data_IF_789553806416
#
_entry.id   IF_789553806416
#
_cell.length_a   1.000
_cell.length_b   1.000
_cell.length_c   1.000
_cell.angle_alpha   90.00
_cell.angle_beta   90.00
_cell.angle_gamma   90.00
#
_symmetry.space_group_name_H-M   'P 1'
#
loop_
_entity.id
_entity.type
_entity.pdbx_description
1 polymer ?
#
# COMPACT_ATOMS: atom_id res chain seq x y z
N UNK A 1 -1.57 -35.39 -10.11
CA UNK A 1 -2.01 -34.14 -9.94
C UNK A 1 -2.98 -34.20 -11.41
N UNK A 2 -4.49 -34.22 -10.36
CA UNK A 2 -5.77 -33.71 -11.21
C UNK A 2 -5.44 -32.39 -12.16
N UNK A 3 -5.52 -32.22 -13.36
CA UNK A 3 -5.77 -30.59 -14.04
C UNK A 3 -7.09 -30.31 -13.82
N UNK A 4 -7.59 -29.76 -13.01
CA UNK A 4 -9.01 -29.21 -13.26
C UNK A 4 -9.01 -28.36 -14.51
N UNK A 5 -9.57 -28.65 -15.27
CA UNK A 5 -10.03 -28.30 -16.92
C UNK A 5 -11.38 -27.28 -16.17
N UNK A 6 -10.74 -26.21 -16.12
CA UNK A 6 -11.79 -24.97 -16.02
C UNK A 6 -12.86 -25.21 -17.14
N UNK A 7 -14.09 -24.97 -16.72
CA UNK A 7 -14.92 -24.61 -18.13
C UNK A 7 -14.90 -23.21 -18.76
N UNK A 8 -14.70 -23.59 -20.29
CA UNK A 8 -15.13 -22.97 -21.13
C UNK A 8 -15.72 -20.93 -21.05
N UNK A 9 -16.77 -21.84 -20.10
CA UNK A 9 -17.55 -20.66 -19.28
C UNK A 9 -17.19 -19.89 -18.46
N UNK A 10 -16.45 -20.52 -17.64
CA UNK A 10 -15.33 -19.25 -16.79
C UNK A 10 -15.47 -17.83 -16.82
N UNK A 11 -16.31 -16.91 -16.64
CA UNK A 11 -15.96 -15.52 -15.99
C UNK A 11 -14.45 -15.09 -15.27
N UNK A 12 -14.32 -13.97 -15.41
CA UNK A 12 -13.54 -12.94 -15.22
C UNK A 12 -13.75 -12.56 -13.98
N UNK A 13 -15.13 -12.86 -13.32
CA UNK A 13 -15.61 -11.95 -11.76
C UNK A 13 -15.38 -13.51 -11.35
N UNK A 14 -15.15 -14.81 -11.50
CA UNK A 14 -15.24 -16.19 -11.24
C UNK A 14 -13.81 -16.16 -10.99
N UNK A 15 -12.60 -16.02 -11.77
CA UNK A 15 -11.48 -15.89 -11.25
C UNK A 15 -10.28 -14.85 -10.46
N UNK A 16 -11.70 -13.54 -10.40
CA UNK A 16 -11.46 -12.62 -9.41
C UNK A 16 -11.38 -13.11 -7.88
N UNK A 17 -12.95 -13.71 -7.94
CA UNK A 17 -13.11 -14.35 -6.54
C UNK A 17 -11.93 -15.10 -5.95
N UNK A 18 -11.59 -16.64 -6.87
CA UNK A 18 -10.98 -17.00 -6.46
C UNK A 18 -9.61 -16.70 -5.90
N UNK A 19 -9.33 -15.26 -7.02
CA UNK A 19 -8.01 -14.67 -6.46
C UNK A 19 -7.76 -14.51 -5.29
N UNK A 20 -8.89 -13.57 -5.07
CA UNK A 20 -9.40 -12.48 -3.74
C UNK A 20 -9.18 -13.91 -2.72
N UNK A 21 -9.88 -15.18 -2.60
CA UNK A 21 -10.03 -15.89 -1.68
C UNK A 21 -8.34 -17.03 -1.48
N UNK A 22 -7.86 -17.17 -2.74
CA UNK A 22 -6.47 -18.29 -2.27
C UNK A 22 -5.42 -17.71 -2.47
N UNK A 23 -5.28 -16.36 -3.62
CA UNK A 23 -4.22 -15.67 -3.31
C UNK A 23 -3.56 -14.41 -3.00
N UNK A 24 -4.66 -13.65 -2.80
CA UNK A 24 -4.47 -12.24 -2.33
C UNK A 24 -4.38 -12.04 -0.38
N UNK A 25 -4.73 -12.87 0.12
CA UNK A 25 -4.46 -13.25 1.74
C UNK A 25 -3.31 -13.85 2.01
N UNK A 26 -2.25 -14.21 0.80
CA UNK A 26 -1.10 -14.18 1.24
C UNK A 26 0.03 -12.95 0.77
N UNK A 27 -1.00 -11.73 0.34
CA UNK A 27 0.01 -10.71 0.40
C UNK A 27 0.02 -9.56 1.25
N UNK A 28 0.74 -8.69 1.39
CA UNK A 28 1.07 -8.00 2.78
C UNK A 28 -0.49 -6.56 2.06
N UNK A 29 -0.59 -6.49 0.84
CA UNK A 29 -1.52 -5.47 0.42
C UNK A 29 -2.86 -5.66 -0.33
N UNK A 30 -3.39 -6.98 0.61
CA UNK A 30 -4.44 -7.54 0.76
C UNK A 30 -5.41 -7.04 0.65
N UNK A 31 -5.73 -5.45 1.32
CA UNK A 31 -6.75 -4.86 1.83
C UNK A 31 -6.80 -3.62 0.56
N UNK A 32 -5.41 -3.34 0.30
CA UNK A 32 -5.64 -2.48 -1.16
C UNK A 32 -5.94 -3.40 -2.24
N UNK A 33 -5.39 -4.07 -2.47
CA UNK A 33 -6.07 -5.25 -3.42
C UNK A 33 -7.31 -5.78 -3.60
N UNK A 34 -7.96 -5.74 -2.84
CA UNK A 34 -9.32 -6.14 -2.68
C UNK A 34 -10.17 -4.96 -2.54
N UNK A 35 -10.13 -3.75 -2.57
CA UNK A 35 -10.70 -2.54 -3.57
C UNK A 35 -10.67 -1.90 -5.61
N UNK A 36 -9.42 -2.80 -5.56
CA UNK A 36 -8.86 -3.18 -6.89
C UNK A 36 -9.94 -4.30 -7.70
N UNK A 37 -9.51 -5.17 -7.25
CA UNK A 37 -10.51 -6.75 -7.31
C UNK A 37 -12.38 -6.37 -7.59
N UNK A 38 -12.63 -5.65 -6.38
CA UNK A 38 -14.15 -5.28 -6.93
C UNK A 38 -14.04 -4.03 -7.70
N UNK A 39 -13.55 -3.25 -7.72
CA UNK A 39 -13.41 -2.49 -9.21
C UNK A 39 -13.33 -3.22 -10.41
N UNK A 40 -12.04 -4.33 -10.90
CA UNK A 40 -12.31 -5.02 -12.25
C UNK A 40 -13.27 -5.61 -12.22
N UNK A 41 -14.31 -6.43 -10.83
CA UNK A 41 -15.19 -7.20 -10.98
C UNK A 41 -16.64 -6.16 -11.50
N UNK A 42 -16.38 -4.73 -11.19
CA UNK A 42 -17.63 -3.93 -11.68
C UNK A 42 -17.49 -3.89 -13.31
N UNK A 43 -16.49 -3.65 -13.58
CA UNK A 43 -16.70 -3.90 -15.03
C UNK A 43 -16.06 -5.08 -15.99
N UNK A 44 -15.82 -5.83 -15.55
CA UNK A 44 -15.01 -6.80 -16.33
C UNK A 44 -15.68 -7.80 -15.80
N UNK A 45 -16.30 -7.66 -14.69
CA UNK A 45 -16.92 -9.07 -14.09
C UNK A 45 -17.34 -10.26 -15.19
N UNK A 46 -18.51 -10.10 -15.97
CA UNK A 46 -19.21 -10.70 -16.29
C UNK A 46 -19.06 -10.87 -17.58
N UNK A 47 -17.68 -10.86 -18.33
CA UNK A 47 -17.16 -10.93 -19.34
C UNK A 47 -16.54 -12.47 -19.06
N UNK A 48 -17.08 -13.26 -20.11
CA UNK A 48 -15.90 -15.11 -20.10
C UNK A 48 -14.37 -14.54 -20.61
N UNK A 49 -13.93 -15.23 -19.96
CA UNK A 49 -12.12 -15.49 -20.18
C UNK A 49 -12.05 -15.74 -21.75
N UNK A 50 -12.49 -16.29 -22.43
CA UNK A 50 -12.61 -16.75 -23.94
C UNK A 50 -12.84 -15.28 -24.06
N UNK A 51 -13.75 -14.81 -24.37
CA UNK A 51 -14.25 -13.28 -24.71
C UNK A 51 -13.16 -11.94 -24.08
N UNK A 52 -11.90 -11.76 -23.28
CA UNK A 52 -10.96 -11.16 -23.15
C UNK A 52 -10.23 -10.73 -24.01
N UNK A 53 -10.76 -10.11 -24.88
CA UNK A 53 -9.46 -9.52 -26.06
C UNK A 53 -8.94 -8.31 -25.21
N UNK A 54 -7.86 -7.96 -26.17
CA UNK A 54 -6.62 -6.57 -25.74
C UNK A 54 -8.26 -5.57 -26.03
N UNK A 55 -8.46 -5.40 -27.23
CA UNK A 55 -9.46 -4.80 -27.06
C UNK A 55 -10.59 -4.34 -26.12
N UNK A 56 -10.79 -5.53 -25.69
CA UNK A 56 -11.96 -4.89 -24.21
C UNK A 56 -11.06 -4.71 -23.55
N UNK A 57 -9.87 -4.96 -23.24
CA UNK A 57 -8.71 -4.26 -22.00
C UNK A 57 -8.11 -2.80 -22.32
N UNK A 58 -8.37 -2.44 -23.38
CA UNK A 58 -8.23 -1.15 -23.96
C UNK A 58 -9.26 0.20 -24.06
N UNK A 59 -10.43 -0.65 -23.57
CA UNK A 59 -11.60 -0.20 -23.72
C UNK A 59 -11.83 0.30 -22.37
N UNK A 60 -11.44 -0.57 -21.46
CA UNK A 60 -11.73 -0.77 -20.13
C UNK A 60 -10.37 0.37 -19.35
N UNK A 61 -9.17 -0.01 -20.25
CA UNK A 61 -8.00 1.25 -19.60
C UNK A 61 -8.77 2.73 -20.37
N UNK A 62 -9.48 3.11 -21.49
CA UNK A 62 -9.76 4.03 -21.32
C UNK A 62 -10.95 4.78 -21.03
N UNK A 63 -11.89 3.86 -20.52
CA UNK A 63 -12.91 4.31 -19.95
C UNK A 63 -12.63 4.64 -18.24
N UNK A 64 -11.17 4.09 -17.90
CA UNK A 64 -11.24 4.25 -16.46
C UNK A 64 -10.09 5.47 -16.43
N UNK A 65 -9.34 5.52 -17.14
CA UNK A 65 -8.31 7.13 -17.86
C UNK A 65 -9.60 8.51 -17.57
N UNK A 66 -10.47 8.54 -17.55
CA UNK A 66 -11.93 9.74 -17.36
C UNK A 66 -11.75 9.89 -16.11
N UNK A 67 -11.73 8.47 -15.52
CA UNK A 67 -11.92 9.10 -13.92
C UNK A 67 -11.03 8.69 -12.76
N UNK A 68 -9.25 7.96 -12.71
CA UNK A 68 -8.95 8.14 -12.17
C UNK A 68 -7.43 8.52 -13.13
N UNK A 69 -6.34 8.44 -12.14
CA UNK A 69 -5.30 8.70 -12.49
C UNK A 69 -4.29 7.78 -13.11
N UNK A 70 -3.28 7.53 -14.19
CA UNK A 70 -2.72 6.23 -15.06
C UNK A 70 -1.96 5.72 -13.95
N UNK A 71 -1.56 6.52 -13.10
CA UNK A 71 -0.92 5.42 -11.88
C UNK A 71 -1.94 4.26 -11.13
N UNK A 72 -2.74 5.24 -10.80
CA UNK A 72 -4.04 3.98 -10.26
C UNK A 72 -4.59 2.96 -11.33
N UNK A 73 -4.69 3.50 -12.86
CA UNK A 73 -5.22 2.41 -14.05
C UNK A 73 -4.30 1.26 -13.81
N UNK A 74 -2.84 1.60 -13.97
CA UNK A 74 -1.45 0.46 -13.77
C UNK A 74 -1.82 -0.01 -13.12
N UNK A 75 -1.89 -0.09 -12.02
CA UNK A 75 -1.88 -0.74 -10.56
C UNK A 75 -2.72 -1.67 -10.64
N UNK A 76 -4.28 -1.04 -11.20
CA UNK A 76 -5.69 -1.89 -11.80
C UNK A 76 -5.37 -3.52 -12.73
N UNK A 77 -4.71 -3.09 -13.86
CA UNK A 77 -3.89 -3.92 -14.93
C UNK A 77 -3.08 -4.57 -14.55
N UNK A 78 -2.05 -4.43 -13.42
CA UNK A 78 -1.53 -5.75 -12.70
C UNK A 78 -2.19 -6.10 -12.34
N UNK A 79 -2.64 -6.13 -11.36
CA UNK A 79 -3.80 -7.41 -10.22
C UNK A 79 -4.21 -7.75 -11.52
N UNK A 80 -5.13 -7.71 -12.38
CA UNK A 80 -5.54 -8.13 -13.60
C UNK A 80 -4.41 -9.03 -14.35
N UNK A 81 -3.57 -8.32 -14.27
CA UNK A 81 -2.09 -9.48 -15.09
C UNK A 81 -2.16 -10.69 -13.84
N UNK A 82 -1.89 -9.88 -12.92
CA UNK A 82 -1.52 -11.45 -11.96
C UNK A 82 -2.50 -12.34 -11.80
N UNK A 83 -3.77 -12.11 -11.94
CA UNK A 83 -4.90 -12.70 -11.65
C UNK A 83 -5.01 -14.06 -13.06
N UNK A 84 -4.71 -13.15 -14.45
CA UNK A 84 -4.93 -13.99 -15.75
C UNK A 84 -3.43 -14.84 -15.48
N UNK A 85 -2.20 -14.33 -15.16
CA UNK A 85 -1.23 -15.24 -15.42
C UNK A 85 -1.34 -16.54 -14.20
N UNK A 86 -1.68 -15.97 -12.79
CA UNK A 86 -2.40 -17.56 -12.22
C UNK A 86 -2.92 -18.53 -12.75
N UNK A 87 -4.34 -18.07 -13.18
CA UNK A 87 -5.27 -18.73 -13.92
C UNK A 87 -4.82 -19.44 -14.69
N UNK A 88 -3.73 -19.10 -15.99
CA UNK A 88 -2.92 -19.82 -17.02
C UNK A 88 -2.02 -20.75 -16.35
N UNK A 89 -0.92 -20.46 -15.20
CA UNK A 89 -0.48 -21.35 -15.04
C UNK A 89 -0.55 -21.97 -14.03
N UNK A 90 -1.31 -21.99 -12.99
CA UNK A 90 -2.03 -22.68 -11.91
C UNK A 90 -3.37 -23.58 -11.70
N UNK A 91 -4.31 -22.94 -12.10
CA UNK A 91 -5.49 -23.34 -12.74
C UNK A 91 -6.16 -23.61 -13.87
N UNK A 92 -5.01 -24.13 -14.42
CA UNK A 92 -5.47 -24.80 -15.84
C UNK A 92 -6.36 -24.24 -17.07
N UNK A 93 -6.59 -22.90 -16.67
CA UNK A 93 -7.11 -22.11 -18.01
C UNK A 93 -6.20 -21.75 -19.10
N UNK A 94 -7.03 -22.62 -20.36
CA UNK A 94 -6.85 -22.40 -21.63
C UNK A 94 -6.88 -20.94 -22.71
N UNK A 95 -5.53 -20.22 -22.05
CA UNK A 95 -5.34 -18.72 -22.80
C UNK A 95 -3.89 -18.85 -23.35
N UNK A 96 -3.75 -19.04 -24.41
CA UNK A 96 -2.70 -19.13 -25.42
C UNK A 96 -1.59 -17.98 -24.78
N UNK A 97 -1.71 -16.95 -24.22
CA UNK A 97 -1.21 -15.48 -24.08
C UNK A 97 -2.07 -14.59 -23.01
N UNK A 98 -1.40 -13.64 -22.52
CA UNK A 98 -2.33 -12.68 -21.24
C UNK A 98 -2.72 -11.51 -22.07
N UNK A 99 -3.61 -11.69 -22.03
CA UNK A 99 -4.15 -10.43 -22.86
C UNK A 99 -3.88 -8.92 -22.63
N UNK A 100 -3.48 -9.18 -21.28
CA UNK A 100 -3.30 -7.88 -20.76
C UNK A 100 -1.60 -7.20 -20.93
N UNK A 101 -0.65 -8.17 -21.34
CA UNK A 101 0.89 -8.14 -22.05
C UNK A 101 0.88 -7.72 -23.37
N UNK A 102 -0.72 -7.31 -23.91
CA UNK A 102 -0.62 -7.03 -25.33
C UNK A 102 -1.53 -5.97 -25.32
N UNK A 103 -1.37 -5.26 -24.68
CA UNK A 103 -1.99 -3.51 -23.85
C UNK A 103 -0.84 -2.75 -23.81
N UNK A 104 -0.74 -1.40 -24.62
CA UNK A 104 0.40 -0.55 -24.03
C UNK A 104 -0.53 0.04 -22.65
N UNK A 105 0.42 0.28 -21.67
CA UNK A 105 0.05 0.84 -20.11
C UNK A 105 0.02 2.05 -20.41
N UNK A 106 -1.08 3.13 -19.69
CA UNK A 106 -0.83 4.31 -19.50
C UNK A 106 0.45 4.76 -18.94
N UNK A 107 1.38 5.90 -19.65
CA UNK A 107 2.77 6.54 -18.87
C UNK A 107 2.16 7.03 -17.88
N UNK A 108 3.14 7.01 -17.09
CA UNK A 108 3.37 7.69 -15.60
C UNK A 108 4.25 9.05 -15.64
N UNK A 109 3.76 9.70 -15.31
CA UNK A 109 4.26 11.21 -15.34
C UNK A 109 5.65 10.38 -14.00
N UNK A 110 6.40 11.74 -14.24
CA UNK A 110 7.61 12.28 -13.25
C UNK A 110 6.75 11.58 -11.89
N UNK A 111 7.64 10.71 -10.60
CA UNK A 111 7.40 11.51 -9.11
C UNK A 111 7.02 12.73 -8.70
N UNK A 112 6.76 13.11 -7.38
CA UNK A 112 6.38 14.02 -7.01
C UNK A 112 7.92 14.19 -6.64
N UNK A 113 8.56 15.38 -7.00
CA UNK A 113 10.15 16.09 -6.13
C UNK A 113 10.17 17.32 -5.55
N UNK A 114 9.04 17.54 -5.06
CA UNK A 114 8.57 18.70 -4.03
C UNK A 114 9.19 18.47 -2.55
N UNK A 115 9.65 19.47 -2.55
CA UNK A 115 10.61 19.32 -1.19
C UNK A 115 9.40 20.51 -0.38
N UNK A 116 10.02 20.88 1.16
CA UNK A 116 9.56 21.83 2.05
C UNK A 116 10.05 23.29 1.36
N UNK A 117 9.91 24.34 1.31
CA UNK A 117 9.97 25.62 1.17
C UNK A 117 10.43 26.21 2.41
N UNK A 118 10.88 27.04 2.10
CA UNK A 118 11.13 28.18 3.52
C UNK A 118 9.88 28.41 4.30
N UNK A 119 9.97 28.64 5.35
CA UNK A 119 8.73 28.62 6.55
C UNK A 119 7.35 27.28 6.14
N UNK A 120 7.70 26.75 5.33
CA UNK A 120 6.46 25.51 5.43
C UNK A 120 6.66 24.36 6.73
N UNK A 121 8.05 24.24 6.81
CA UNK A 121 8.20 23.38 8.04
C UNK A 121 7.83 23.88 9.55
N UNK A 122 7.88 25.43 9.54
CA UNK A 122 7.08 26.37 11.02
C UNK A 122 5.68 26.03 10.90
N UNK A 123 4.52 26.40 9.69
CA UNK A 123 3.71 26.01 9.63
C UNK A 123 3.01 24.69 10.11
N UNK A 124 3.95 23.39 9.76
CA UNK A 124 3.54 21.86 9.73
C UNK A 124 3.98 22.08 11.36
N UNK A 125 4.69 22.74 12.09
CA UNK A 125 4.84 22.92 13.23
C UNK A 125 3.70 23.15 13.99
N UNK A 126 2.86 24.38 13.62
CA UNK A 126 1.81 24.49 14.74
C UNK A 126 0.83 23.30 14.72
N UNK A 127 0.98 22.32 13.76
CA UNK A 127 0.08 21.59 14.44
C UNK A 127 -0.09 21.06 16.09
N UNK A 128 -1.29 20.05 16.23
CA UNK A 128 -1.68 19.98 17.89
C UNK A 128 -0.40 18.75 18.07
N UNK A 129 -0.17 18.79 19.65
CA UNK A 129 1.03 18.19 19.84
C UNK A 129 1.10 17.02 19.57
N UNK A 130 0.68 16.09 19.67
CA UNK A 130 1.15 14.58 18.85
C UNK A 130 1.52 15.02 17.37
N UNK A 131 0.03 15.20 16.34
CA UNK A 131 0.72 15.41 15.04
C UNK A 131 2.07 15.82 14.80
N UNK A 132 2.37 17.46 15.50
CA UNK A 132 4.01 17.93 15.57
C UNK A 132 4.91 16.91 15.60
N UNK A 133 4.53 16.15 17.03
CA UNK A 133 5.71 15.24 17.07
C UNK A 133 6.10 13.91 16.09
N UNK A 134 5.06 13.77 15.68
CA UNK A 134 4.63 12.97 14.47
C UNK A 134 5.80 13.68 13.19
N UNK A 135 5.44 14.62 13.44
CA UNK A 135 6.26 15.36 12.02
C UNK A 135 7.37 15.66 12.50
N UNK A 136 8.13 16.06 13.48
CA UNK A 136 9.35 16.19 13.77
C UNK A 136 9.58 14.93 13.58
N UNK A 137 9.85 13.79 14.14
CA UNK A 137 10.19 12.52 13.87
C UNK A 137 10.34 12.26 12.52
N UNK A 138 9.71 12.76 11.86
CA UNK A 138 9.41 12.25 10.27
C UNK A 138 10.41 12.98 9.58
N UNK A 139 10.78 14.05 9.73
CA UNK A 139 11.50 15.18 9.30
C UNK A 139 12.91 14.71 9.74
N UNK A 140 13.25 14.78 10.93
CA UNK A 140 14.68 14.20 11.50
C UNK A 140 15.02 12.39 10.83
N UNK A 141 14.27 11.60 10.45
CA UNK A 141 14.23 10.41 10.45
C UNK A 141 14.52 9.68 9.26
N UNK A 142 13.34 10.75 8.52
CA UNK A 142 13.34 10.31 6.87
C UNK A 142 12.19 8.52 6.78
N UNK A 143 11.69 8.62 8.13
CA UNK A 143 11.31 7.03 8.00
C UNK A 143 9.37 7.68 7.05
N UNK A 144 9.25 6.11 7.31
CA UNK A 144 7.75 5.91 6.59
C UNK A 144 6.42 5.96 7.36
N UNK A 145 5.73 6.92 7.48
CA UNK A 145 3.97 7.15 8.13
C UNK A 145 3.80 5.58 8.94
N UNK A 146 4.23 4.40 8.37
CA UNK A 146 3.71 3.50 8.74
C UNK A 146 4.82 2.56 10.05
N UNK A 147 5.86 3.11 9.48
CA UNK A 147 7.42 3.13 10.22
C UNK A 147 6.56 3.65 11.44
N UNK A 148 6.82 5.02 11.71
CA UNK A 148 6.43 6.39 12.43
C UNK A 148 5.54 5.41 13.78
N UNK A 149 4.14 5.23 12.93
CA UNK A 149 2.61 5.11 13.46
C UNK A 149 2.82 3.53 14.05
N UNK A 150 3.99 2.83 14.01
CA UNK A 150 4.43 1.91 14.92
C UNK A 150 5.61 1.56 15.72
N UNK A 151 6.11 2.63 16.12
CA UNK A 151 6.97 3.29 17.10
C UNK A 151 6.47 2.51 18.53
N UNK A 152 7.54 1.65 19.10
CA UNK A 152 7.39 1.36 20.55
C UNK A 152 8.14 1.66 21.47
N UNK A 153 7.80 2.24 22.88
CA UNK A 153 8.78 2.31 23.40
C UNK A 153 10.03 1.59 23.68
N UNK A 154 9.69 -0.05 23.65
CA UNK A 154 10.92 -0.99 23.57
C UNK A 154 11.66 -1.16 22.13
N UNK A 155 11.52 -0.12 21.31
CA UNK A 155 12.07 0.15 20.29
C UNK A 155 13.32 1.07 19.95
N UNK A 156 13.27 2.24 21.34
CA UNK A 156 14.11 3.19 21.61
C UNK A 156 14.99 3.35 22.33
N UNK A 157 16.36 3.24 22.05
CA UNK A 157 17.50 3.33 23.04
C UNK A 157 17.87 4.53 23.25
N UNK A 158 17.24 5.28 24.18
CA UNK A 158 17.54 6.91 24.56
C UNK A 158 19.35 7.14 25.30
N UNK A 159 20.07 5.69 25.21
CA UNK A 159 21.17 6.38 25.80
C UNK A 159 22.03 5.95 24.57
N UNK A 160 22.28 5.71 23.27
CA UNK A 160 22.30 5.32 22.29
C UNK A 160 22.20 6.01 21.39
N UNK A 161 21.06 6.78 21.95
CA UNK A 161 20.33 7.35 20.32
C UNK A 161 19.89 6.80 19.69
N UNK A 162 19.50 6.06 19.27
CA UNK A 162 19.09 4.81 18.07
C UNK A 162 17.71 4.23 18.57
N UNK A 163 16.76 4.17 16.89
CA UNK A 163 15.85 3.64 17.08
C UNK A 163 15.14 1.85 16.19
N UNK A 164 15.06 1.02 16.73
CA UNK A 164 15.07 0.01 16.09
C UNK A 164 13.92 0.29 15.04
N UNK A 165 13.99 -0.09 14.24
CA UNK A 165 12.81 -0.22 13.32
C UNK A 165 12.18 -2.24 12.59
N UNK A 166 11.87 -2.96 13.19
CA UNK A 166 11.34 -4.42 13.29
C UNK A 166 10.91 -4.82 12.27
N UNK A 167 10.38 -4.27 11.53
CA UNK A 167 9.44 -4.53 10.49
C UNK A 167 9.44 -3.00 8.93
N UNK A 168 9.88 -3.40 8.05
CA UNK A 168 10.16 -2.35 7.13
C UNK A 168 9.63 -3.13 5.96
N UNK A 169 9.18 -2.60 4.58
CA UNK A 169 8.54 -2.42 3.51
C UNK A 169 8.94 -3.94 3.03
N UNK A 170 10.22 -4.25 3.25
CA UNK A 170 11.32 -5.57 2.74
C UNK A 170 11.49 -6.03 3.99
N UNK A 171 10.84 -6.11 4.95
CA UNK A 171 11.16 -7.21 5.99
C UNK A 171 12.57 -7.17 6.60
N UNK A 172 13.18 -6.47 6.38
CA UNK A 172 14.71 -6.46 7.20
C UNK A 172 14.68 -5.51 7.91
N UNK A 173 14.98 -5.42 9.55
CA UNK A 173 14.41 -4.84 10.34
C UNK A 173 16.16 -3.84 10.22
N UNK A 174 16.21 -2.56 10.99
CA UNK A 174 16.68 -1.73 10.65
C UNK A 174 16.81 -0.66 11.72
N UNK A 175 18.35 -0.35 12.50
CA UNK A 175 18.21 0.18 13.48
C UNK A 175 19.26 1.80 13.06
N UNK A 176 18.39 2.80 13.32
CA UNK A 176 18.79 4.27 12.89
C UNK A 176 19.35 4.97 13.93
N UNK A 177 20.31 6.08 13.50
CA UNK A 177 20.22 7.07 14.48
C UNK A 177 19.25 8.37 15.10
N UNK A 178 19.46 8.55 16.26
CA UNK A 178 17.80 9.77 16.41
C UNK A 178 18.85 10.94 16.90
N UNK A 179 18.31 12.17 16.12
CA UNK A 179 18.79 13.17 16.40
C UNK A 179 18.38 14.06 17.61
N UNK A 180 18.95 15.05 18.12
CA UNK A 180 18.12 15.33 19.66
C UNK A 180 16.69 15.73 19.53
N UNK A 181 16.48 16.39 18.54
CA UNK A 181 14.84 16.73 18.08
C UNK A 181 14.13 15.83 18.06
N UNK A 182 14.34 14.96 17.04
CA UNK A 182 13.12 13.52 17.26
C UNK A 182 13.44 12.83 18.84
N UNK A 183 14.86 12.96 19.36
CA UNK A 183 14.45 12.26 20.99
C UNK A 183 13.35 13.01 21.91
N UNK A 184 13.38 14.39 21.79
CA UNK A 184 12.86 15.17 22.48
C UNK A 184 11.29 14.79 22.28
N UNK A 185 10.76 14.97 20.93
CA UNK A 185 9.86 14.56 20.31
C UNK A 185 9.50 13.28 20.90
N UNK A 186 9.94 12.34 20.97
CA UNK A 186 9.66 10.66 21.07
C UNK A 186 9.60 10.69 22.83
N UNK A 187 10.37 11.30 23.92
CA UNK A 187 10.07 11.87 25.09
C UNK A 187 9.10 12.43 25.16
N UNK A 188 8.75 13.81 24.49
CA UNK A 188 7.28 14.09 25.04
C UNK A 188 6.36 13.81 24.76
N UNK A 189 6.18 12.39 23.76
CA UNK A 189 5.27 11.81 23.21
C UNK A 189 4.87 10.38 24.78
N UNK A 190 5.91 9.95 25.13
CA UNK A 190 6.21 9.09 26.28
C UNK A 190 5.59 10.03 27.55
N UNK A 191 5.98 11.06 27.93
CA UNK A 191 5.18 11.77 29.12
C UNK A 191 3.86 11.86 29.41
N UNK A 192 3.14 12.24 27.80
CA UNK A 192 1.87 12.60 27.56
C UNK A 192 1.10 11.20 27.44
N UNK A 193 1.60 9.95 27.92
CA UNK A 193 0.86 9.03 27.61
C UNK A 193 0.95 8.49 29.25
N UNK A 194 1.16 9.21 30.05
CA UNK A 194 1.32 8.28 31.62
C UNK A 194 0.08 7.80 32.32
N UNK A 195 -0.76 7.98 31.67
CA UNK A 195 -2.21 8.38 32.41
C UNK A 195 -3.07 6.95 31.98
N UNK A 196 -2.38 5.97 31.31
CA UNK A 196 -2.97 5.17 30.46
C UNK A 196 -2.41 3.65 29.65
N UNK A 197 -2.17 2.40 31.10
CA UNK A 197 -2.08 1.11 30.73
C UNK A 197 0.28 0.89 30.00
N UNK A 198 0.38 -0.03 30.72
CA UNK A 198 1.43 -0.32 30.05
C UNK A 198 1.95 -0.18 28.89
N UNK A 199 3.32 0.59 28.28
CA UNK A 199 2.24 1.11 27.13
C UNK A 199 4.23 0.70 26.47
N UNK A 200 4.67 -0.67 26.91
CA UNK A 200 5.76 -1.66 26.40
C UNK A 200 5.41 -2.41 25.36
N UNK A 201 4.41 -2.80 25.17
CA UNK A 201 3.88 -3.40 23.70
C UNK A 201 2.95 -2.45 22.37
N UNK A 202 2.14 -1.06 23.32
CA UNK A 202 1.56 -0.37 22.57
C UNK A 202 2.43 0.32 21.06
N UNK A 203 1.88 1.05 20.41
CA UNK A 203 2.75 1.77 19.64
C UNK A 203 1.96 3.26 20.21
N UNK A 204 3.25 4.11 20.23
CA UNK A 204 3.71 5.27 20.97
C UNK A 204 2.75 6.74 20.54
N UNK A 205 2.05 6.46 19.32
CA UNK A 205 0.70 7.79 18.80
C UNK A 205 -0.27 6.94 17.97
N UNK A 206 -0.87 7.35 18.74
CA UNK A 206 -2.80 6.51 19.00
C UNK A 206 -3.22 7.37 17.44
N UNK A 207 -2.58 8.08 16.57
CA UNK A 207 -3.19 8.70 15.35
C UNK A 207 -3.54 7.67 14.32
N UNK A 208 -4.53 7.41 13.67
CA UNK A 208 -5.22 6.46 12.75
C UNK A 208 -4.39 7.28 11.23
N UNK A 209 -4.05 5.92 10.84
CA UNK A 209 -3.47 5.90 9.45
C UNK A 209 -4.23 6.89 8.27
N UNK A 210 -5.01 6.90 8.61
CA UNK A 210 -6.23 8.09 7.28
C UNK A 210 -6.07 9.20 8.01
N UNK A 211 -6.23 9.31 8.91
CA UNK A 211 -5.95 10.84 9.48
C UNK A 211 -4.92 11.24 9.09
N UNK A 212 -3.93 11.19 8.79
CA UNK A 212 -2.64 11.60 8.66
C UNK A 212 -2.41 11.80 7.13
N UNK A 213 -3.56 11.46 6.19
CA UNK A 213 -3.39 11.10 4.39
C UNK A 213 -4.15 12.39 4.36
N UNK A 214 -4.39 13.29 5.28
CA UNK A 214 -5.27 14.65 4.89
C UNK A 214 -4.71 15.99 5.13
N UNK A 215 -3.36 15.23 5.99
CA UNK A 215 -2.59 16.81 7.26
C UNK A 215 -0.99 17.15 6.19
N UNK A 216 -0.84 15.76 4.91
CA UNK A 216 0.18 17.16 4.04
C UNK A 216 -0.42 16.71 2.61
#
# INVERSE_FOLDING_TARGET
NLHVVIPDNTTIGELLDRYEKEISPTHKSHQVEKYRLQTLRKYLGDKRVSNLLPSVICRYRDQRLKVVSPASLKRELVILSSVLNTAIKEWGINLQQNPVSMVSLPKIGNGRDRRLESGEEEKLLTASSELRRIIIVALETGMRRGEILNIKKSHIDFARQTLLIPLTKTDTPRTIPLSSKAIEALRGQLRGSENVIPIEETALFSYAARGLSGAF
#
